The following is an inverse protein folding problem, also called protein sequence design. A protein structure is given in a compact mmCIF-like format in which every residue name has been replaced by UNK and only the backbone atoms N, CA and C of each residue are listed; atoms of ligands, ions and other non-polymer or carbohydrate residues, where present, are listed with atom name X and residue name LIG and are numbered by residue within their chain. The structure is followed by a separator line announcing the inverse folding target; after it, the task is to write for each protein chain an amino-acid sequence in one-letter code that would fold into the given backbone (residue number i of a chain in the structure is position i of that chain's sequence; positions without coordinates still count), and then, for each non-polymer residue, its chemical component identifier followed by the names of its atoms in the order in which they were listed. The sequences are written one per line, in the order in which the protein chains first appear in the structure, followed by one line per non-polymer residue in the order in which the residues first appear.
data_IF_162979456107
#
_entry.id   IF_162979456107
#
_cell.length_a   1.000
_cell.length_b   1.000
_cell.length_c   1.000
_cell.angle_alpha   90.00
_cell.angle_beta   90.00
_cell.angle_gamma   90.00
#
_symmetry.space_group_name_H-M   'P 1'
#
loop_
_entity.id
_entity.type
_entity.pdbx_description
1 polymer ?
#
# COMPACT_ATOMS: atom_id res chain seq x y z
N UNK A 1 28.11 -38.97 25.67
CA UNK A 1 27.02 -38.67 25.99
C UNK A 1 26.67 -36.91 25.02
N UNK A 2 26.73 -37.58 23.87
CA UNK A 2 26.88 -36.16 22.75
C UNK A 2 25.88 -36.19 21.56
N UNK A 3 24.90 -37.43 21.41
CA UNK A 3 23.86 -37.53 20.57
C UNK A 3 23.28 -36.41 20.23
N UNK A 4 22.58 -35.99 21.23
CA UNK A 4 20.93 -35.00 21.58
C UNK A 4 21.38 -33.67 20.91
N UNK A 5 22.46 -33.31 20.68
CA UNK A 5 22.77 -31.93 20.52
C UNK A 5 23.13 -31.66 18.56
N UNK A 6 23.24 -32.95 18.21
CA UNK A 6 23.52 -33.33 16.57
C UNK A 6 22.36 -32.29 15.68
N UNK A 7 20.95 -32.79 16.18
CA UNK A 7 19.74 -32.69 15.63
C UNK A 7 19.19 -31.23 15.82
N UNK A 8 19.63 -30.35 16.49
CA UNK A 8 19.26 -29.05 16.53
C UNK A 8 19.61 -27.78 15.00
N UNK A 9 20.98 -28.24 15.04
CA UNK A 9 21.22 -27.27 13.61
C UNK A 9 20.81 -27.81 12.59
N UNK A 10 20.28 -28.84 12.19
CA UNK A 10 19.65 -29.21 11.10
C UNK A 10 17.83 -28.86 11.10
N UNK A 11 17.26 -28.88 12.00
CA UNK A 11 16.01 -28.23 12.73
C UNK A 11 15.75 -26.62 12.37
N UNK A 12 16.91 -26.44 12.87
CA UNK A 12 17.25 -24.65 12.41
C UNK A 12 17.21 -24.39 11.25
N UNK A 13 17.69 -25.16 10.44
CA UNK A 13 18.34 -25.47 8.76
C UNK A 13 17.25 -25.12 8.10
N UNK A 14 15.77 -26.55 8.58
CA UNK A 14 15.08 -26.62 8.22
C UNK A 14 13.86 -25.34 8.27
N UNK A 15 13.46 -24.75 9.45
CA UNK A 15 12.77 -23.61 9.92
C UNK A 15 13.23 -22.89 8.92
N UNK A 16 14.53 -22.00 8.73
CA UNK A 16 15.01 -21.11 7.90
C UNK A 16 14.64 -21.41 6.48
N UNK A 17 14.83 -22.71 5.81
CA UNK A 17 14.68 -22.84 4.50
C UNK A 17 12.46 -22.29 4.29
N UNK A 18 11.84 -23.35 5.32
CA UNK A 18 10.93 -22.64 5.26
C UNK A 18 10.22 -21.14 5.44
N UNK A 19 10.94 -20.10 6.41
CA UNK A 19 10.76 -19.10 6.40
C UNK A 19 11.29 -17.93 5.38
N UNK A 20 12.41 -18.59 4.39
CA UNK A 20 12.54 -18.06 2.98
C UNK A 20 11.62 -18.16 1.69
N UNK A 21 11.39 -19.69 1.49
CA UNK A 21 9.94 -19.70 0.68
C UNK A 21 9.38 -18.78 0.77
N UNK A 22 8.13 -18.30 2.15
CA UNK A 22 7.40 -17.49 1.94
C UNK A 22 7.80 -15.68 1.75
N UNK A 23 8.90 -15.09 1.78
CA UNK A 23 9.35 -13.88 1.39
C UNK A 23 9.46 -13.59 0.11
N UNK A 24 9.57 -15.14 -1.11
CA UNK A 24 10.06 -14.44 -2.24
C UNK A 24 8.74 -14.69 -2.98
N UNK A 25 7.33 -14.71 -2.37
CA UNK A 25 6.43 -14.50 -3.40
C UNK A 25 5.76 -12.78 -3.65
N UNK A 26 6.54 -11.54 -3.34
CA UNK A 26 6.09 -10.38 -3.68
C UNK A 26 6.33 -10.15 -5.38
N UNK A 27 4.80 -10.49 -6.04
CA UNK A 27 5.04 -10.72 -7.73
C UNK A 27 5.10 -8.90 -7.45
N UNK A 28 5.65 -8.49 -8.79
CA UNK A 28 5.92 -7.34 -9.49
C UNK A 28 4.48 -6.80 -9.40
N UNK A 29 4.09 -5.12 -9.05
CA UNK A 29 2.99 -4.65 -9.08
C UNK A 29 2.84 -4.41 -10.45
N UNK A 30 1.72 -4.96 -11.42
CA UNK A 30 1.17 -4.45 -12.77
C UNK A 30 1.80 -2.82 -13.03
N UNK A 31 1.80 -2.71 -14.35
CA UNK A 31 2.71 -1.07 -14.56
C UNK A 31 0.99 -0.63 -13.80
N UNK A 32 1.05 0.58 -13.34
CA UNK A 32 -0.33 1.51 -12.94
C UNK A 32 -0.65 2.25 -13.85
N UNK A 33 -2.37 2.63 -14.11
CA UNK A 33 -2.08 3.93 -14.81
C UNK A 33 -2.54 5.02 -14.59
N UNK A 34 -2.07 5.95 -14.91
CA UNK A 34 -2.28 7.56 -14.47
C UNK A 34 -2.68 8.23 -15.30
N UNK A 35 -3.69 9.04 -14.39
CA UNK A 35 -4.78 10.38 -14.94
C UNK A 35 -4.45 11.31 -14.00
N UNK A 36 -4.38 12.57 -15.05
CA UNK A 36 -3.87 13.31 -14.59
C UNK A 36 -5.27 14.64 -14.75
N UNK A 37 -5.37 15.01 -13.41
CA UNK A 37 -7.15 16.10 -14.12
C UNK A 37 -6.60 17.23 -13.83
N UNK A 38 -6.21 18.23 -14.12
CA UNK A 38 -6.11 19.74 -13.80
C UNK A 38 -6.71 20.51 -14.02
N UNK A 39 -6.89 21.05 -13.20
CA UNK A 39 -8.82 22.56 -13.40
C UNK A 39 -7.69 23.75 -13.47
N UNK A 40 -8.02 24.62 -14.29
CA UNK A 40 -8.11 26.26 -14.47
C UNK A 40 -8.75 27.01 -13.68
N UNK A 41 -7.94 28.24 -13.10
CA UNK A 41 -8.30 28.98 -12.11
C UNK A 41 -9.71 28.66 -11.05
N UNK A 42 -9.10 27.41 -10.99
CA UNK A 42 -9.65 26.79 -9.44
C UNK A 42 -9.22 26.84 -7.71
N UNK A 43 -9.95 27.57 -7.09
CA UNK A 43 -9.22 27.86 -6.12
C UNK A 43 -9.18 26.76 -4.77
N UNK A 44 -9.07 26.54 -3.99
CA UNK A 44 -9.15 25.87 -2.55
C UNK A 44 -10.53 25.62 -2.47
N UNK A 45 -11.34 27.10 -2.33
CA UNK A 45 -12.91 26.96 -1.84
C UNK A 45 -13.46 26.39 -2.65
N UNK A 46 -13.24 26.73 -3.76
CA UNK A 46 -14.17 25.90 -4.49
C UNK A 46 -14.64 24.62 -4.57
N UNK A 47 -13.99 23.59 -3.78
CA UNK A 47 -13.62 22.11 -3.84
C UNK A 47 -14.26 22.00 -2.31
N UNK A 48 -15.55 21.35 -2.03
CA UNK A 48 -16.24 21.37 -0.97
C UNK A 48 -15.64 20.59 -0.20
N UNK A 49 -14.59 19.44 -0.43
CA UNK A 49 -14.28 18.68 0.16
C UNK A 49 -13.25 19.65 1.52
N UNK A 50 -12.62 21.20 0.97
CA UNK A 50 -11.25 21.77 1.16
C UNK A 50 -12.26 23.20 2.32
N UNK A 51 -13.65 23.16 1.99
CA UNK A 51 -14.13 24.76 2.38
C UNK A 51 -15.32 24.36 3.04
N UNK A 52 -15.77 23.39 3.32
CA UNK A 52 -17.46 22.83 3.73
C UNK A 52 -18.50 23.80 3.31
N UNK A 53 -18.30 23.82 1.40
CA UNK A 53 -19.48 24.14 0.97
C UNK A 53 -19.52 26.10 1.05
N UNK A 54 -18.49 26.80 2.16
CA UNK A 54 -18.69 28.14 1.77
C UNK A 54 -18.64 29.23 1.31
N UNK A 55 -18.89 28.43 -0.24
CA UNK A 55 -18.76 29.33 -1.79
C UNK A 55 -19.92 28.92 -2.27
N UNK A 56 -20.83 28.03 -1.82
CA UNK A 56 -22.08 26.79 -2.33
C UNK A 56 -21.77 25.83 -2.95
N UNK A 57 -20.69 25.72 -4.11
CA UNK A 57 -20.23 24.55 -4.49
C UNK A 57 -20.42 23.05 -3.87
N UNK A 58 -20.90 22.08 -5.03
CA UNK A 58 -21.04 20.77 -4.62
C UNK A 58 -20.19 19.49 -5.78
N UNK A 59 -19.42 19.58 -5.09
CA UNK A 59 -17.92 18.56 -5.74
C UNK A 59 -18.21 16.97 -5.64
N UNK A 60 -19.59 16.32 -5.07
CA UNK A 60 -18.99 15.25 -4.70
C UNK A 60 -18.60 13.75 -5.39
N UNK A 61 -18.00 14.56 -6.70
CA UNK A 61 -17.13 13.68 -6.92
C UNK A 61 -15.73 13.41 -6.97
N UNK A 62 -15.34 14.71 -6.32
CA UNK A 62 -14.17 14.97 -6.02
C UNK A 62 -14.06 14.47 -4.63
N UNK A 63 -14.94 15.26 -3.86
CA UNK A 63 -14.59 15.22 -2.09
C UNK A 63 -14.88 13.38 -2.15
N UNK A 64 -15.48 12.45 -3.12
CA UNK A 64 -15.49 11.11 -2.79
C UNK A 64 -13.41 10.42 -3.38
N UNK A 65 -12.91 11.06 -4.14
CA UNK A 65 -11.76 11.49 -4.22
C UNK A 65 -10.51 11.67 -3.46
N UNK A 66 -10.60 12.85 -2.53
CA UNK A 66 -9.96 13.37 -1.69
C UNK A 66 -10.01 12.69 -0.36
#
# INVERSE_FOLDING_TARGET
MTGKRRWIPKLAMVAASVIGITAGAVSAAEKPNILVIFGDDIGQTNISAYALGVVGYKTPNIDRIA
#
